data_IF_187511370700
#
_entry.id   IF_187511370700
#
_cell.length_a   1.000
_cell.length_b   1.000
_cell.length_c   1.000
_cell.angle_alpha   90.00
_cell.angle_beta   90.00
_cell.angle_gamma   90.00
#
_symmetry.space_group_name_H-M   'P 1'
#
loop_
_entity.id
_entity.type
_entity.pdbx_description
1 polymer ?
#
# COMPACT_ATOMS: atom_id res chain seq x y z
N UNK A 1 20.55 -11.45 -0.30
CA UNK A 1 22.34 -11.12 -0.31
C UNK A 1 22.89 -10.35 -1.47
N UNK A 2 22.95 -11.14 -2.38
CA UNK A 2 22.74 -10.00 -3.82
C UNK A 2 22.56 -9.04 -3.94
N UNK A 3 21.11 -8.91 -3.94
CA UNK A 3 20.58 -7.57 -4.21
C UNK A 3 21.01 -6.82 -3.36
N UNK A 4 21.08 -6.86 -2.15
CA UNK A 4 21.36 -5.68 -1.12
C UNK A 4 23.49 -5.57 -1.57
N UNK A 5 23.90 -6.15 -2.07
CA UNK A 5 25.03 -5.71 -2.31
C UNK A 5 25.19 -4.79 -3.32
N UNK A 6 24.79 -5.62 -4.33
CA UNK A 6 24.43 -4.17 -5.80
C UNK A 6 24.02 -2.98 -5.36
N UNK A 7 23.06 -2.64 -4.72
CA UNK A 7 22.42 -1.74 -3.89
C UNK A 7 23.72 -1.21 -3.21
N UNK A 8 24.44 -1.43 -2.15
CA UNK A 8 25.85 -0.81 -2.01
C UNK A 8 26.31 -0.20 -2.88
N UNK A 9 26.94 -1.25 -3.97
CA UNK A 9 27.95 -0.87 -5.24
C UNK A 9 27.05 0.49 -5.93
N UNK A 10 25.86 0.26 -6.12
CA UNK A 10 25.17 1.15 -7.02
C UNK A 10 25.51 2.63 -6.16
N UNK A 11 24.70 2.63 -4.69
CA UNK A 11 25.21 3.79 -4.19
C UNK A 11 26.54 3.97 -3.70
N UNK A 12 27.64 3.87 -4.61
CA UNK A 12 28.96 4.06 -3.59
C UNK A 12 29.72 3.64 -2.54
N UNK A 13 28.80 2.64 -1.87
CA UNK A 13 29.48 2.39 -0.41
C UNK A 13 29.33 0.93 -0.41
N UNK A 14 30.42 0.52 -1.36
CA UNK A 14 31.13 -1.21 -1.36
C UNK A 14 31.47 -1.71 0.25
N UNK A 15 32.07 -0.43 0.69
CA UNK A 15 32.67 -0.64 2.03
C UNK A 15 31.69 -0.84 2.97
N UNK A 16 30.32 -0.38 3.02
CA UNK A 16 29.49 -0.40 4.10
C UNK A 16 28.89 -1.76 4.33
N UNK A 17 29.02 -2.67 2.90
CA UNK A 17 28.50 -4.04 2.26
C UNK A 17 28.95 -4.80 3.39
N UNK A 18 27.65 -5.66 4.53
CA UNK A 18 28.45 -6.71 5.62
C UNK A 18 27.58 -7.93 5.18
N UNK A 19 27.79 -9.24 4.54
CA UNK A 19 26.87 -9.89 4.55
C UNK A 19 26.27 -11.04 5.60
N UNK A 20 26.60 -10.40 7.20
CA UNK A 20 26.53 -11.13 8.07
C UNK A 20 25.18 -9.86 8.65
N UNK A 21 24.69 -9.23 8.03
CA UNK A 21 23.83 -8.14 8.57
C UNK A 21 22.83 -9.05 7.57
N UNK A 22 22.37 -9.53 6.90
CA UNK A 22 21.01 -10.44 6.14
C UNK A 22 21.77 -11.99 6.45
N UNK A 23 20.58 -12.69 7.04
CA UNK A 23 20.73 -14.11 7.74
C UNK A 23 19.07 -13.88 7.82
N UNK A 24 18.57 -15.60 7.64
CA UNK A 24 17.84 -16.31 7.71
C UNK A 24 17.36 -17.06 9.20
N UNK A 25 16.58 -16.32 10.00
CA UNK A 25 16.21 -16.58 11.35
C UNK A 25 15.23 -18.07 11.58
N UNK A 26 14.02 -17.89 10.85
CA UNK A 26 13.12 -19.16 10.76
C UNK A 26 11.89 -18.60 10.21
N UNK A 27 11.39 -19.63 9.61
CA UNK A 27 9.89 -19.04 8.86
C UNK A 27 8.54 -19.58 9.69
N UNK A 28 9.25 -20.15 11.13
CA UNK A 28 7.57 -20.14 12.37
C UNK A 28 7.88 -18.09 12.73
N UNK A 29 6.30 -17.82 12.79
CA UNK A 29 6.09 -16.53 12.75
C UNK A 29 6.12 -16.04 14.19
N UNK A 30 5.96 -16.54 14.87
CA UNK A 30 6.33 -16.02 16.83
C UNK A 30 7.78 -16.05 17.13
N UNK A 31 8.84 -16.93 16.58
CA UNK A 31 9.93 -17.22 16.78
C UNK A 31 10.72 -16.48 16.00
N UNK A 32 10.54 -15.60 15.09
CA UNK A 32 11.13 -14.77 14.21
C UNK A 32 10.71 -13.29 14.75
N UNK A 33 9.05 -13.16 15.27
CA UNK A 33 8.71 -11.83 16.16
C UNK A 33 9.96 -11.58 17.50
N UNK A 34 9.97 -13.28 18.34
CA UNK A 34 10.48 -12.93 19.41
C UNK A 34 12.57 -13.19 19.16
N UNK A 35 12.87 -13.43 18.28
CA UNK A 35 14.07 -12.82 17.92
C UNK A 35 14.48 -11.68 17.13
N UNK A 36 13.09 -11.05 16.27
CA UNK A 36 13.73 -9.42 16.28
C UNK A 36 13.31 -8.70 17.41
N UNK A 37 12.24 -8.93 17.91
CA UNK A 37 11.88 -8.10 18.80
C UNK A 37 13.25 -8.05 19.97
N UNK A 38 14.00 -9.04 20.27
CA UNK A 38 15.03 -9.62 21.05
C UNK A 38 15.96 -8.73 20.86
N UNK A 39 16.25 -9.13 19.75
CA UNK A 39 17.67 -8.01 18.37
C UNK A 39 17.23 -6.11 18.99
N UNK A 40 16.09 -5.91 18.79
CA UNK A 40 15.82 -4.41 18.65
C UNK A 40 15.85 -3.82 20.18
N UNK A 41 15.45 -4.77 21.40
CA UNK A 41 15.75 -4.08 22.47
C UNK A 41 17.43 -4.37 23.41
N UNK A 42 18.35 -5.20 22.35
CA UNK A 42 19.47 -4.95 22.57
C UNK A 42 20.50 -4.08 22.02
N UNK A 43 20.13 -3.96 20.63
CA UNK A 43 20.83 -3.13 19.82
C UNK A 43 20.01 -1.93 19.65
N UNK A 44 18.90 -1.52 20.14
CA UNK A 44 18.29 -0.29 19.67
C UNK A 44 18.76 0.44 18.98
N UNK A 45 18.25 -0.10 17.56
CA UNK A 45 17.99 1.02 16.45
C UNK A 45 17.51 1.99 16.39
N UNK A 46 17.82 3.03 15.25
CA UNK A 46 17.76 4.19 15.44
C UNK A 46 16.28 4.44 14.86
N UNK A 47 16.18 3.14 13.89
CA UNK A 47 14.69 3.42 12.53
C UNK A 47 14.48 1.83 12.34
N UNK A 48 13.36 1.74 12.55
CA UNK A 48 12.38 0.70 11.77
C UNK A 48 12.11 0.82 10.53
N UNK A 49 12.62 -0.27 9.69
CA UNK A 49 11.38 -0.23 8.10
C UNK A 49 10.60 -1.97 8.09
N UNK A 50 9.45 -1.65 8.46
CA UNK A 50 8.21 -2.69 8.33
C UNK A 50 7.85 -2.67 7.05
N UNK A 51 8.15 -3.47 5.66
CA UNK A 51 8.04 -3.09 4.12
C UNK A 51 7.56 -4.84 3.64
N UNK A 52 5.88 -5.08 3.51
CA UNK A 52 5.74 -5.98 2.95
C UNK A 52 4.37 -6.56 3.74
N UNK A 53 4.26 -7.88 3.45
CA UNK A 53 2.79 -8.30 4.41
C UNK A 53 3.10 -9.00 5.43
N UNK A 54 2.85 -8.49 6.07
CA UNK A 54 2.39 -8.97 8.12
C UNK A 54 1.30 -9.49 8.57
N UNK A 55 1.30 -9.69 9.19
CA UNK A 55 -0.01 -10.70 10.47
C UNK A 55 0.00 -9.91 11.75
N UNK A 56 -0.49 -11.20 12.63
CA UNK A 56 -0.45 -10.92 14.64
C UNK A 56 1.02 -10.36 14.42
N UNK A 57 1.75 -9.98 13.48
CA UNK A 57 3.38 -9.78 14.32
C UNK A 57 3.38 -8.61 14.20
N UNK A 58 2.66 -7.66 12.97
CA UNK A 58 2.84 -6.07 13.40
C UNK A 58 2.59 -5.25 14.04
N UNK A 59 1.56 -5.54 15.08
CA UNK A 59 1.70 -4.52 16.02
C UNK A 59 2.52 -4.68 17.67
N UNK A 60 3.06 -5.98 17.32
CA UNK A 60 4.13 -6.46 18.49
C UNK A 60 5.57 -6.06 18.12
N UNK A 61 5.97 -5.97 16.88
CA UNK A 61 7.12 -5.64 15.86
C UNK A 61 7.19 -4.14 16.06
N UNK A 62 6.12 -3.06 15.64
CA UNK A 62 5.50 -2.02 16.24
C UNK A 62 5.87 -0.97 17.42
N UNK A 63 5.16 -1.64 18.34
CA UNK A 63 5.00 -1.27 19.67
C UNK A 63 6.53 -1.47 20.01
N UNK A 64 7.45 -2.43 19.93
CA UNK A 64 8.47 -3.14 20.30
C UNK A 64 9.50 -1.60 19.62
N UNK A 65 9.50 -1.34 18.59
CA UNK A 65 10.34 -0.34 17.87
C UNK A 65 9.87 1.17 19.27
N UNK A 66 8.27 1.66 18.91
CA UNK A 66 8.59 2.77 19.48
C UNK A 66 8.51 2.49 20.75
N UNK A 67 8.83 1.53 21.81
CA UNK A 67 9.50 1.32 23.23
C UNK A 67 11.04 1.20 23.01
N UNK A 68 11.56 1.06 22.37
CA UNK A 68 12.85 1.76 22.12
C UNK A 68 13.37 3.15 21.80
N UNK A 69 12.17 3.52 21.31
CA UNK A 69 12.43 5.49 20.46
C UNK A 69 12.85 5.10 19.08
N UNK A 70 12.91 4.27 18.55
CA UNK A 70 13.46 4.16 16.78
C UNK A 70 11.81 5.09 15.96
N UNK A 71 12.70 5.25 15.11
CA UNK A 71 11.58 6.28 14.17
C UNK A 71 10.90 4.98 12.99
N UNK A 72 9.96 4.35 12.95
CA UNK A 72 9.41 3.77 12.27
C UNK A 72 8.44 3.91 11.16
N UNK A 73 9.06 3.10 9.76
CA UNK A 73 8.17 3.73 8.91
C UNK A 73 7.77 2.04 8.44
N UNK A 74 6.66 2.21 7.77
CA UNK A 74 5.77 0.99 7.27
C UNK A 74 5.14 0.83 6.65
N UNK A 75 4.75 -0.14 5.62
CA UNK A 75 4.07 -0.03 4.58
C UNK A 75 3.88 -1.43 4.45
N UNK A 76 2.20 -1.75 4.09
CA UNK A 76 1.52 -3.04 3.44
C UNK A 76 0.87 -2.66 2.47
N UNK A 77 0.44 -3.70 1.66
CA UNK A 77 -0.92 -3.87 1.01
C UNK A 77 -2.57 -4.76 1.52
N UNK A 78 -2.16 -5.23 2.92
CA UNK A 78 -2.70 -5.84 3.70
C UNK A 78 -3.94 -4.69 4.53
N UNK A 79 -5.08 -4.94 4.27
CA UNK A 79 -5.98 -4.07 4.76
C UNK A 79 -6.51 -4.13 6.02
N UNK A 80 -6.02 -5.46 6.65
CA UNK A 80 -6.43 -6.08 7.84
C UNK A 80 -5.70 -5.67 8.79
N UNK A 81 -3.49 -5.56 8.77
CA UNK A 81 -3.17 -5.23 9.52
C UNK A 81 -2.87 -3.18 9.04
N UNK A 82 -3.25 -2.65 8.63
CA UNK A 82 -3.43 -1.56 8.07
C UNK A 82 -3.57 -0.25 9.66
N UNK A 83 -4.74 -1.09 10.34
CA UNK A 83 -4.74 -0.41 11.58
C UNK A 83 -3.59 -0.37 12.56
N UNK A 84 -3.05 -1.48 12.80
CA UNK A 84 -1.87 -1.58 13.46
C UNK A 84 -0.61 -0.49 13.20
N UNK A 85 -0.80 -0.46 12.04
CA UNK A 85 0.79 0.21 11.36
C UNK A 85 0.62 1.52 11.58
N UNK A 86 -0.81 1.95 11.16
CA UNK A 86 -1.49 3.42 11.23
C UNK A 86 -1.03 3.83 12.51
N UNK A 87 -1.06 3.07 13.66
CA UNK A 87 -1.88 3.74 15.34
C UNK A 87 -0.27 3.33 15.71
N UNK A 88 0.69 2.72 15.39
CA UNK A 88 1.74 2.29 15.98
C UNK A 88 3.29 2.76 15.64
N UNK A 89 3.44 3.23 13.95
CA UNK A 89 4.43 3.80 13.77
C UNK A 89 4.13 5.37 12.97
N UNK A 90 5.48 6.34 13.21
CA UNK A 90 5.34 7.11 13.00
C UNK A 90 5.14 7.65 11.18
N UNK A 91 5.09 6.81 10.28
CA UNK A 91 4.77 6.79 8.76
C UNK A 91 4.45 5.60 8.63
N UNK A 92 3.46 5.19 7.57
CA UNK A 92 2.86 4.62 6.92
C UNK A 92 2.41 3.97 5.59
N UNK A 93 2.57 3.94 4.55
CA UNK A 93 2.67 3.26 3.39
C UNK A 93 0.79 2.41 3.16
N UNK A 94 0.16 3.26 2.54
CA UNK A 94 -1.22 2.40 2.50
C UNK A 94 -1.70 1.83 1.33
N UNK A 95 -1.78 0.80 1.73
CA UNK A 95 -2.09 0.16 -0.10
C UNK A 95 -1.22 0.62 -1.08
N UNK A 96 -1.39 1.33 -1.93
CA UNK A 96 -1.92 1.98 -3.16
C UNK A 96 -0.38 2.67 -3.23
N UNK A 97 0.08 3.60 -2.10
CA UNK A 97 1.40 4.17 -1.79
C UNK A 97 2.15 3.80 -1.35
N UNK A 98 2.22 2.13 -1.03
CA UNK A 98 3.46 1.39 -0.89
C UNK A 98 4.15 0.88 -2.14
N UNK A 99 3.12 0.67 -3.36
CA UNK A 99 3.71 0.04 -4.60
C UNK A 99 4.26 1.73 -5.42
N UNK A 100 2.79 2.62 -4.97
CA UNK A 100 3.61 4.22 -5.47
C UNK A 100 5.50 4.21 -5.51
N UNK A 101 5.57 4.51 -4.50
CA UNK A 101 6.57 3.94 -3.18
C UNK A 101 8.13 3.42 -3.77
N UNK A 102 7.51 2.14 -3.86
CA UNK A 102 8.57 1.44 -4.66
C UNK A 102 8.95 1.41 -6.03
N UNK A 103 7.46 1.76 -7.04
CA UNK A 103 7.96 2.01 -8.22
C UNK A 103 8.75 3.08 -8.55
N UNK A 104 8.34 3.99 -7.53
CA UNK A 104 9.17 5.70 -7.87
C UNK A 104 10.94 5.69 -7.69
N UNK A 105 10.85 4.52 -6.23
CA UNK A 105 12.28 4.35 -5.93
C UNK A 105 12.98 3.64 -7.40
N UNK A 106 12.14 2.27 -7.41
CA UNK A 106 12.98 1.79 -8.84
C UNK A 106 13.33 1.98 -9.89
N UNK A 107 12.47 3.38 -10.31
CA UNK A 107 12.49 4.19 -11.83
C UNK A 107 11.53 3.19 -12.56
N UNK A 108 11.49 2.06 -12.73
CA UNK A 108 10.58 1.50 -13.25
C UNK A 108 9.65 1.76 -14.32
N UNK A 109 9.37 2.10 -15.64
CA UNK A 109 8.71 2.67 -16.22
C UNK A 109 7.07 1.86 -17.01
N UNK A 110 7.36 0.38 -16.66
CA UNK A 110 6.76 -0.66 -16.87
C UNK A 110 5.69 -0.43 -15.35
N UNK A 111 5.90 -0.65 -14.03
CA UNK A 111 5.33 -0.27 -12.79
C UNK A 111 4.78 1.32 -12.67
N UNK A 112 5.17 2.16 -13.25
CA UNK A 112 4.89 3.56 -13.41
C UNK A 112 3.85 3.77 -14.53
N UNK A 113 4.09 3.11 -15.66
CA UNK A 113 2.82 2.97 -16.61
C UNK A 113 1.37 2.46 -16.09
N UNK A 114 1.42 1.32 -15.27
CA UNK A 114 0.75 0.44 -14.67
C UNK A 114 -0.49 0.83 -13.99
N UNK A 115 0.71 2.15 -13.00
CA UNK A 115 0.00 2.99 -12.02
C UNK A 115 -0.94 3.88 -12.31
N UNK A 116 -0.36 4.56 -13.46
CA UNK A 116 -0.94 5.67 -14.00
C UNK A 116 -2.00 5.19 -15.23
N UNK A 117 -2.03 4.24 -15.53
CA UNK A 117 -3.17 3.60 -16.32
C UNK A 117 -4.55 2.94 -14.70
N UNK A 118 -4.29 2.88 -13.97
CA UNK A 118 -5.01 2.55 -13.20
C UNK A 118 -6.23 3.76 -12.75
N UNK A 119 -4.91 5.04 -12.07
CA UNK A 119 -5.30 5.93 -11.83
C UNK A 119 -6.95 6.50 -12.96
N UNK A 120 -5.81 6.59 -14.24
CA UNK A 120 -6.84 7.50 -15.13
C UNK A 120 -8.28 6.07 -15.01
N UNK A 121 -8.15 5.14 -14.89
CA UNK A 121 -9.66 4.07 -14.92
C UNK A 121 -10.09 4.62 -13.79
N UNK A 122 -9.76 4.74 -12.90
CA UNK A 122 -10.38 4.98 -11.88
C UNK A 122 -11.20 6.43 -11.96
N UNK A 123 -10.76 7.10 -12.44
CA UNK A 123 -10.90 8.55 -12.79
C UNK A 123 -12.35 8.70 -13.55
N UNK A 124 -12.22 8.01 -15.10
CA UNK A 124 -13.12 7.69 -15.76
C UNK A 124 -14.38 6.82 -15.00
N UNK A 125 -14.23 6.36 -14.71
CA UNK A 125 -14.85 5.13 -13.96
C UNK A 125 -15.88 6.12 -12.36
N UNK A 126 -15.02 7.00 -11.92
CA UNK A 126 -15.55 7.81 -10.77
C UNK A 126 -16.63 8.87 -12.07
N UNK A 127 -16.28 9.42 -12.54
CA UNK A 127 -16.82 10.56 -13.75
C UNK A 127 -18.12 9.93 -13.89
N UNK A 128 -18.30 8.91 -14.92
CA UNK A 128 -19.47 8.33 -14.33
C UNK A 128 -20.27 8.21 -13.67
N UNK A 129 -20.13 7.41 -12.45
CA UNK A 129 -20.80 7.43 -11.13
C UNK A 129 -20.90 8.88 -10.85
N UNK A 130 -20.54 9.68 -10.78
CA UNK A 130 -21.36 11.15 -10.50
C UNK A 130 -22.29 11.80 -11.52
N UNK A 131 -21.96 11.54 -12.85
CA UNK A 131 -22.78 11.70 -13.82
C UNK A 131 -24.02 10.54 -13.50
N UNK A 132 -23.86 9.34 -13.51
CA UNK A 132 -25.06 8.61 -13.16
C UNK A 132 -26.11 8.62 -12.08
N UNK A 133 -25.57 9.03 -11.02
CA UNK A 133 -26.04 9.01 -10.18
C UNK A 133 -27.00 10.86 -10.18
N UNK A 134 -25.97 11.75 -10.52
CA UNK A 134 -26.69 13.37 -10.39
C UNK A 134 -28.16 13.17 -11.17
N UNK A 135 -27.67 12.47 -12.93
CA UNK A 135 -29.06 12.56 -13.79
C UNK A 135 -30.47 11.32 -13.07
N UNK A 136 -29.84 10.31 -12.40
CA UNK A 136 -30.85 10.01 -11.67
C UNK A 136 -31.71 10.28 -10.32
N UNK A 137 -30.45 10.96 -9.78
CA UNK A 137 -31.12 12.06 -8.84
C UNK A 137 -32.03 13.36 -8.98
N UNK A 138 -31.65 14.33 -10.26
CA UNK A 138 -32.24 15.15 -11.05
C UNK A 138 -33.73 14.42 -11.24
N UNK A 139 -34.03 13.28 -11.93
CA UNK A 139 -35.03 12.82 -12.40
C UNK A 139 -36.25 12.21 -10.99
N UNK A 140 -35.71 11.85 -9.98
CA UNK A 140 -36.52 12.08 -8.88
C UNK A 140 -37.08 13.36 -8.13
N UNK A 141 -35.87 14.34 -8.35
CA UNK A 141 -36.47 15.66 -7.77
C UNK A 141 -37.45 16.51 -8.73
N UNK A 142 -37.24 16.58 -10.05
CA UNK A 142 -37.65 17.60 -10.61
C UNK A 142 -38.81 17.06 -11.76
N UNK A 143 -39.00 15.74 -11.56
CA UNK A 143 -40.21 14.82 -12.95
C UNK A 143 -39.74 15.52 -14.07
N UNK A 144 -38.68 16.02 -14.01
CA UNK A 144 -38.58 16.26 -15.83
C UNK A 144 -38.32 14.93 -16.82
N UNK A 145 -39.93 14.74 -17.75
CA UNK A 145 -40.08 13.99 -18.56
C UNK A 145 -39.07 13.56 -19.42
N UNK A 146 -38.75 14.35 -19.70
CA UNK A 146 -37.16 14.65 -20.83
C UNK A 146 -35.51 13.91 -20.02
N UNK A 147 -35.80 14.45 -18.57
CA UNK A 147 -34.52 13.35 -18.07
C UNK A 147 -34.96 11.55 -17.73
N UNK A 148 -36.22 11.54 -17.81
CA UNK A 148 -36.54 10.55 -17.14
C UNK A 148 -36.31 9.30 -18.35
N UNK A 149 -36.93 9.94 -19.39
CA UNK A 149 -36.27 9.07 -20.81
C UNK A 149 -34.76 8.91 -21.11
N UNK A 150 -33.94 9.66 -20.74
CA UNK A 150 -32.47 9.70 -20.70
C UNK A 150 -31.92 9.02 -19.92
N UNK A 151 -32.20 8.79 -18.80
CA UNK A 151 -31.97 8.16 -17.52
C UNK A 151 -32.30 6.15 -17.73
N UNK A 152 -34.39 5.48 -17.97
CA UNK A 152 -35.03 5.08 -18.85
C UNK A 152 -33.96 4.39 -19.80
N UNK A 153 -33.47 5.26 -20.70
CA UNK A 153 -33.08 4.67 -22.00
C UNK A 153 -31.18 4.45 -21.61
N UNK A 154 -30.45 5.48 -20.57
CA UNK A 154 -29.53 5.09 -20.03
C UNK A 154 -29.09 3.52 -19.46
N UNK A 155 -30.17 2.99 -18.51
CA UNK A 155 -30.66 2.03 -17.66
C UNK A 155 -30.49 0.67 -18.89
N UNK A 156 -31.72 0.63 -19.78
CA UNK A 156 -31.68 -0.40 -20.48
C UNK A 156 -30.29 -0.55 -21.33
N UNK A 157 -29.45 0.55 -22.10
CA UNK A 157 -28.66 0.13 -22.41
C UNK A 157 -27.06 -0.35 -21.92
N UNK A 158 -27.03 -0.16 -20.37
CA UNK A 158 -25.98 -0.58 -19.50
C UNK A 158 -26.34 -1.92 -18.92
N UNK A 159 -27.80 -2.17 -18.50
CA UNK A 159 -28.13 -3.33 -18.09
C UNK A 159 -28.59 -4.58 -19.10
N UNK A 160 -29.03 -3.93 -19.75
CA UNK A 160 -29.44 -5.18 -21.18
C UNK A 160 -28.88 -4.98 -22.39
N UNK A 161 -27.98 -3.96 -22.01
CA UNK A 161 -27.00 -3.76 -23.81
C UNK A 161 -26.19 -4.90 -23.85
N UNK A 162 -26.25 -5.88 -24.21
CA UNK A 162 -25.43 -6.99 -23.95
C UNK A 162 -26.62 -8.18 -24.77
N UNK A 163 -27.08 -7.85 -26.05
CA UNK A 163 -27.72 -9.05 -27.04
C UNK A 163 -26.84 -9.24 -28.30
#
# INVERSE_FOLDING_TARGET
RETVQAAYLTAGRPDAYNEDSIYYVTDEQFAYVSHVTGLMVREKPAACFYLGAFYAESLILAETGNSIGAIQVAGTAQPSQLPFFVAACDYTLIGEEFFAASAYLAKDPDQLGSLKGQDFGKLIVAALLIVGVGLMTLTQVTGADGVRWLSEGLRDVVLHGGG
#
